data_IF_270242325403
#
_entry.id   IF_270242325403
#
_cell.length_a   1.000
_cell.length_b   1.000
_cell.length_c   1.000
_cell.angle_alpha   90.00
_cell.angle_beta   90.00
_cell.angle_gamma   90.00
#
_symmetry.space_group_name_H-M   'P 1'
#
loop_
_entity.id
_entity.type
_entity.pdbx_description
1 polymer ?
#
# COMPACT_ATOMS: atom_id res chain seq x y z
N UNK A 1 -10.50 25.49 8.92
CA UNK A 1 -10.30 24.66 8.11
C UNK A 1 -11.18 23.21 8.86
N UNK A 2 -12.06 22.80 7.92
CA UNK A 2 -12.16 21.67 8.23
C UNK A 2 -11.19 20.45 7.93
N UNK A 3 -11.83 19.48 9.27
CA UNK A 3 -11.14 17.95 9.27
C UNK A 3 -11.78 16.93 9.60
N UNK A 4 -11.29 16.08 8.01
CA UNK A 4 -12.51 15.06 7.92
C UNK A 4 -11.34 13.56 8.77
N UNK A 5 -12.38 13.08 9.52
CA UNK A 5 -11.95 11.85 9.80
C UNK A 5 -12.42 10.96 9.54
N UNK A 6 -11.98 10.19 9.11
CA UNK A 6 -12.30 8.57 8.86
C UNK A 6 -12.68 7.63 9.76
N UNK A 7 -13.20 7.19 9.69
CA UNK A 7 -13.68 6.23 11.08
C UNK A 7 -13.23 4.78 11.00
N UNK A 8 -12.44 3.87 11.64
CA UNK A 8 -11.54 2.46 11.41
C UNK A 8 -12.76 1.71 10.42
N UNK A 9 -14.53 1.77 11.07
CA UNK A 9 -15.18 1.09 10.22
C UNK A 9 -15.40 1.59 8.93
N UNK A 10 -15.62 2.85 8.28
CA UNK A 10 -15.55 3.22 7.10
C UNK A 10 -13.92 2.82 6.63
N UNK A 11 -13.20 2.86 6.90
CA UNK A 11 -11.92 2.72 6.21
C UNK A 11 -11.89 1.34 6.11
N UNK A 12 -12.19 0.49 6.88
CA UNK A 12 -12.30 -0.67 6.36
C UNK A 12 -13.55 -1.06 5.33
N UNK A 13 -14.96 -0.82 5.19
CA UNK A 13 -15.55 -0.85 4.29
C UNK A 13 -14.59 -0.64 2.95
N UNK A 14 -14.33 0.85 3.09
CA UNK A 14 -13.72 1.47 1.61
C UNK A 14 -12.84 0.28 0.90
N UNK A 15 -11.96 -0.34 2.29
CA UNK A 15 -10.68 -1.05 1.76
C UNK A 15 -11.56 -1.84 1.00
N UNK A 16 -12.67 -2.54 1.74
CA UNK A 16 -13.28 -3.78 1.21
C UNK A 16 -13.62 -3.78 -0.57
N UNK A 17 -14.01 -1.98 -0.57
CA UNK A 17 -15.24 -1.99 -2.02
C UNK A 17 -13.87 -1.41 -2.74
N UNK A 18 -12.54 -1.08 -2.57
CA UNK A 18 -11.53 -0.89 -3.32
C UNK A 18 -10.85 -2.55 -3.22
N UNK A 19 -10.65 -3.54 -3.20
CA UNK A 19 -10.71 -4.81 -3.44
C UNK A 19 -11.48 -5.33 -4.56
N UNK A 20 -12.78 -5.07 -4.18
CA UNK A 20 -13.80 -5.08 -4.98
C UNK A 20 -13.99 -4.60 -6.52
N UNK A 21 -13.74 -3.41 -6.52
CA UNK A 21 -13.19 -3.02 -7.80
C UNK A 21 -12.51 -3.38 -8.44
N UNK A 22 -10.87 -3.75 -7.97
CA UNK A 22 -9.81 -4.14 -8.58
C UNK A 22 -10.55 -6.24 -9.16
N UNK A 23 -11.27 -6.42 -8.72
CA UNK A 23 -11.60 -7.62 -9.04
C UNK A 23 -12.46 -7.34 -10.27
N UNK A 24 -13.58 -6.51 -9.93
CA UNK A 24 -14.45 -6.13 -11.18
C UNK A 24 -13.63 -5.54 -12.10
N UNK A 25 -12.70 -4.74 -12.13
CA UNK A 25 -11.73 -4.30 -12.93
C UNK A 25 -11.57 -5.58 -14.27
N UNK A 26 -11.47 -6.70 -13.40
CA UNK A 26 -10.33 -7.89 -14.56
C UNK A 26 -8.83 -7.41 -13.88
N UNK A 27 -8.52 -6.74 -13.12
CA UNK A 27 -6.95 -6.73 -12.94
C UNK A 27 -6.73 -7.55 -11.79
N UNK A 28 -5.57 -8.17 -12.11
CA UNK A 28 -5.12 -9.07 -11.04
C UNK A 28 -3.20 -9.11 -10.40
N UNK A 29 -3.19 -8.25 -9.44
CA UNK A 29 -2.21 -8.05 -8.94
C UNK A 29 -1.46 -9.40 -8.58
N UNK A 30 -0.41 -8.78 -8.83
CA UNK A 30 0.99 -9.79 -8.19
C UNK A 30 1.51 -9.29 -7.03
N UNK A 31 1.79 -8.03 -6.84
CA UNK A 31 2.36 -7.58 -5.66
C UNK A 31 1.01 -6.38 -5.10
N UNK A 32 1.17 -6.13 -3.95
CA UNK A 32 0.16 -4.92 -2.91
C UNK A 32 1.26 -4.52 -2.20
N UNK A 33 1.79 -3.24 -2.66
CA UNK A 33 2.71 -2.16 -1.97
C UNK A 33 2.32 -0.99 -0.82
N UNK A 34 1.98 -1.50 0.50
CA UNK A 34 1.38 -0.27 1.23
C UNK A 34 2.54 0.26 1.58
N UNK A 35 2.22 1.67 1.70
CA UNK A 35 3.28 3.12 2.07
C UNK A 35 2.94 3.32 3.86
N UNK A 36 3.39 2.34 4.89
CA UNK A 36 3.98 2.42 6.11
C UNK A 36 3.60 3.99 6.26
N UNK A 37 2.68 4.35 7.54
CA UNK A 37 1.66 3.10 7.97
C UNK A 37 0.05 3.28 7.77
N UNK A 38 -0.05 4.55 7.15
CA UNK A 38 -1.23 4.59 6.55
C UNK A 38 -1.94 3.86 5.77
N UNK A 39 -1.20 3.18 4.57
CA UNK A 39 -1.45 2.31 3.54
C UNK A 39 -1.77 0.83 4.13
N UNK A 40 -1.31 0.62 5.27
CA UNK A 40 -0.57 -0.50 5.83
C UNK A 40 -2.07 -1.36 6.13
N UNK A 41 -3.51 -1.06 6.65
CA UNK A 41 -4.80 -1.81 6.78
C UNK A 41 -4.93 -2.01 5.56
N UNK A 42 -5.74 -0.52 4.64
CA UNK A 42 -5.67 -0.64 3.53
C UNK A 42 -5.55 -1.75 2.81
N UNK A 43 -3.74 -1.50 2.60
CA UNK A 43 -3.30 -3.53 2.17
C UNK A 43 -3.48 -4.62 2.51
N UNK A 44 -3.60 -4.51 3.89
CA UNK A 44 -4.31 -6.08 4.65
C UNK A 44 -5.68 -6.32 4.09
N UNK A 45 -6.67 -5.54 4.10
CA UNK A 45 -8.02 -5.60 4.13
C UNK A 45 -7.85 -6.07 2.60
N UNK A 46 -7.50 -5.86 1.22
CA UNK A 46 -7.61 -5.68 -0.48
C UNK A 46 -6.82 -7.50 -0.37
N UNK A 47 -6.34 -7.65 0.32
CA UNK A 47 -5.29 -8.52 0.00
C UNK A 47 -6.37 -9.61 0.54
N UNK A 48 -6.44 -9.61 1.83
CA UNK A 48 -7.80 -10.43 2.46
C UNK A 48 -8.70 -10.98 1.35
N UNK A 49 -9.54 -9.96 1.03
CA UNK A 49 -10.10 -10.01 0.04
C UNK A 49 -10.15 -10.74 -1.18
N UNK A 50 -8.30 -10.51 -1.90
CA UNK A 50 -8.20 -11.38 -2.84
C UNK A 50 -7.69 -12.33 -2.43
N UNK A 51 -7.28 -12.83 -1.34
CA UNK A 51 -7.25 -14.44 -1.62
C UNK A 51 -8.59 -15.15 -0.82
N UNK A 52 -9.59 -14.49 -0.33
CA UNK A 52 -10.88 -15.57 -0.65
C UNK A 52 -11.36 -15.61 -1.39
N UNK A 53 -11.29 -14.90 -2.83
CA UNK A 53 -11.91 -15.04 -3.95
C UNK A 53 -10.58 -15.90 -4.85
N UNK A 54 -9.53 -15.96 -4.64
CA UNK A 54 -8.67 -16.71 -4.83
C UNK A 54 -7.24 -16.49 -5.52
N UNK A 55 -7.15 -15.07 -5.94
CA UNK A 55 -5.61 -13.94 -6.09
C UNK A 55 -4.78 -13.92 -5.31
N UNK A 56 -3.48 -15.15 -5.33
CA UNK A 56 -2.72 -14.86 -4.25
C UNK A 56 -1.79 -13.42 -4.84
N UNK A 57 -1.39 -12.87 -3.67
CA UNK A 57 -0.80 -11.39 -3.76
C UNK A 57 0.92 -11.71 -2.48
N UNK A 58 1.48 -10.84 -3.26
CA UNK A 58 2.50 -10.60 -1.95
C UNK A 58 2.38 -9.40 -1.61
N UNK A 59 2.40 -9.13 -0.38
CA UNK A 59 2.03 -7.79 0.21
C UNK A 59 3.48 -7.55 1.16
N UNK A 60 3.82 -5.89 0.39
CA UNK A 60 5.10 -5.61 1.08
C UNK A 60 4.81 -4.73 1.67
N UNK A 61 5.42 -3.73 2.56
CA UNK A 61 5.15 -2.49 3.55
C UNK A 61 6.61 -1.50 2.84
N UNK A 62 6.07 -0.53 2.14
CA UNK A 62 7.74 0.57 2.08
C UNK A 62 7.36 1.44 3.26
N UNK A 63 8.37 2.00 3.77
CA UNK A 63 8.04 3.13 4.42
C UNK A 63 8.77 4.25 3.99
N UNK A 64 8.42 5.78 3.91
CA UNK A 64 9.31 6.54 3.78
C UNK A 64 8.89 7.48 4.54
N UNK A 65 10.45 8.21 5.02
CA UNK A 65 10.95 8.79 5.74
C UNK A 65 11.37 10.19 4.91
N UNK A 66 10.79 11.56 5.63
CA UNK A 66 11.85 12.89 5.44
C UNK A 66 13.15 13.09 6.22
N UNK A 67 14.14 12.91 5.61
CA UNK A 67 15.81 13.07 5.90
C UNK A 67 16.11 14.54 6.06
N UNK A 68 16.45 15.31 7.32
CA UNK A 68 16.95 16.26 7.28
C UNK A 68 18.63 16.95 7.60
N UNK A 69 19.36 16.72 6.20
CA UNK A 69 20.96 16.73 6.67
C UNK A 69 21.06 17.79 7.47
N UNK A 70 22.35 17.96 7.61
CA UNK A 70 23.10 18.77 9.24
C UNK A 70 22.90 20.32 8.05
N UNK A 71 23.23 20.31 6.74
CA UNK A 71 22.84 21.82 6.31
C UNK A 71 20.76 22.51 6.43
N UNK A 72 19.77 21.52 6.65
CA UNK A 72 19.10 21.66 6.65
C UNK A 72 18.52 22.59 5.59
N UNK A 73 19.04 22.68 4.48
CA UNK A 73 18.56 23.11 2.98
C UNK A 73 17.95 21.84 2.02
N UNK A 74 18.44 20.71 2.32
CA UNK A 74 18.15 19.59 1.47
C UNK A 74 16.95 19.02 2.48
N UNK A 75 15.96 18.35 1.83
CA UNK A 75 15.27 17.91 2.22
C UNK A 75 14.83 16.52 1.50
N UNK A 76 15.42 15.11 1.74
CA UNK A 76 15.07 13.87 0.85
C UNK A 76 14.64 12.78 1.45
N UNK A 77 13.85 12.26 0.80
CA UNK A 77 12.65 11.19 1.12
C UNK A 77 13.51 10.15 1.32
N UNK A 78 13.42 9.51 2.20
CA UNK A 78 13.97 7.92 2.47
C UNK A 78 12.96 7.09 1.56
N UNK A 79 13.60 6.09 1.38
CA UNK A 79 12.05 4.98 1.21
C UNK A 79 12.62 3.53 1.65
N UNK A 80 12.19 2.89 2.62
CA UNK A 80 12.65 1.95 3.46
C UNK A 80 11.46 0.35 2.42
N UNK A 81 12.63 -0.81 2.76
CA UNK A 81 11.99 -1.97 1.88
C UNK A 81 11.73 -2.09 0.54
N UNK A 82 12.80 -0.94 -0.13
CA UNK A 82 11.96 -0.83 -1.94
C UNK A 82 13.54 -2.01 -2.18
N UNK A 83 14.29 -2.55 -1.58
CA UNK A 83 14.91 -4.07 -1.87
C UNK A 83 14.79 -4.92 -2.20
N UNK A 84 13.52 -5.48 -1.47
CA UNK A 84 12.67 -6.46 -1.24
C UNK A 84 12.43 -6.19 -2.89
N UNK A 85 10.84 -5.80 -3.12
CA UNK A 85 10.60 -4.69 -4.44
C UNK A 85 11.22 -5.13 -5.83
N UNK A 86 12.48 -4.94 -5.29
CA UNK A 86 13.83 -4.77 -6.70
C UNK A 86 13.92 -6.02 -7.05
N UNK A 87 14.47 -6.80 -6.06
CA UNK A 87 14.27 -7.80 -6.17
C UNK A 87 13.06 -9.58 -6.63
N UNK A 88 11.85 -8.83 -6.40
CA UNK A 88 11.27 -9.50 -6.62
C UNK A 88 10.13 -9.53 -7.83
N UNK A 89 10.02 -7.92 -7.42
CA UNK A 89 9.52 -7.81 -9.10
C UNK A 89 10.09 -8.19 -10.33
N UNK A 90 9.33 -8.55 -11.38
CA UNK A 90 9.87 -8.53 -12.67
C UNK A 90 8.93 -7.81 -13.55
N UNK A 91 10.12 -7.85 -14.95
CA UNK A 91 9.82 -6.89 -16.01
C UNK A 91 7.79 -7.01 -16.08
N UNK A 92 7.62 -8.01 -16.43
CA UNK A 92 5.93 -8.30 -16.76
C UNK A 92 5.05 -8.40 -15.53
N UNK A 93 5.43 -7.77 -13.75
CA UNK A 93 4.40 -7.73 -13.08
C UNK A 93 3.53 -7.06 -13.34
#
# INVERSE_FOLDING_TARGET
MEKYFISPDDLLRDSFLLGQKIIESGFRPDFIVGIWRGGTPVGIAVQELLDYVGIATDHVAIRTSYYKGIAETAEAVQVHGLGYLIRKINRDD
#
